data_IF_681279390550
#
_entry.id   IF_681279390550
#
_cell.length_a   1.000
_cell.length_b   1.000
_cell.length_c   1.000
_cell.angle_alpha   90.00
_cell.angle_beta   90.00
_cell.angle_gamma   90.00
#
_symmetry.space_group_name_H-M   'P 1'
#
loop_
_entity.id
_entity.type
_entity.pdbx_description
1 polymer ?
#
# COMPACT_ATOMS: atom_id res chain seq x y z
N UNK A 1 5.76 -6.49 37.70
CA UNK A 1 6.30 -7.38 36.13
C UNK A 1 5.12 -7.55 35.28
N UNK A 2 5.80 -6.57 34.45
CA UNK A 2 4.63 -6.03 33.34
C UNK A 2 4.21 -7.24 32.70
N UNK A 3 3.06 -7.98 32.97
CA UNK A 3 2.95 -9.13 31.90
C UNK A 3 3.01 -8.77 30.24
N UNK A 4 3.46 -10.26 29.83
CA UNK A 4 3.56 -9.71 28.25
C UNK A 4 2.17 -10.01 27.68
N UNK A 5 1.62 -8.90 27.40
CA UNK A 5 0.52 -9.27 26.75
C UNK A 5 0.41 -10.02 24.85
N UNK A 6 -0.10 -11.16 25.72
CA UNK A 6 -0.45 -12.13 24.42
C UNK A 6 -1.60 -11.43 23.68
N UNK A 7 -0.95 -11.32 22.07
CA UNK A 7 -1.79 -10.94 20.94
C UNK A 7 -2.35 -12.19 20.31
N UNK A 8 -3.74 -12.43 20.59
CA UNK A 8 -4.14 -13.54 19.75
C UNK A 8 -4.63 -13.00 18.45
N UNK A 9 -3.92 -14.06 17.90
CA UNK A 9 -3.74 -14.35 15.93
C UNK A 9 -5.22 -13.77 15.29
N UNK A 10 -6.25 -14.25 15.99
CA UNK A 10 -7.82 -14.23 15.30
C UNK A 10 -8.43 -12.68 15.92
N UNK A 11 -7.89 -11.78 16.83
CA UNK A 11 -7.67 -10.20 16.79
C UNK A 11 -6.74 -9.54 16.02
N UNK A 12 -5.70 -10.41 15.74
CA UNK A 12 -4.80 -9.22 14.59
C UNK A 12 -5.51 -10.21 13.23
N UNK A 13 -6.22 -10.59 12.89
CA UNK A 13 -6.48 -11.40 11.67
C UNK A 13 -7.79 -10.26 11.48
N UNK A 14 -8.87 -9.58 11.90
CA UNK A 14 -9.85 -9.17 12.43
C UNK A 14 -9.36 -7.64 12.20
N UNK A 15 -8.44 -7.19 12.51
CA UNK A 15 -7.95 -5.68 12.48
C UNK A 15 -7.14 -5.27 11.28
N UNK A 16 -6.21 -6.38 10.63
CA UNK A 16 -5.70 -6.40 9.06
C UNK A 16 -7.08 -5.90 7.94
N UNK A 17 -6.00 -4.87 7.14
CA UNK A 17 -6.95 -4.73 5.92
C UNK A 17 -7.02 -6.20 5.54
N UNK A 18 -8.30 -5.85 4.24
CA UNK A 18 -8.42 -7.52 3.55
C UNK A 18 -7.52 -7.14 2.64
N UNK A 19 -6.54 -8.58 1.76
CA UNK A 19 -5.42 -8.55 1.16
C UNK A 19 -6.25 -9.57 0.09
N UNK A 20 -5.67 -9.93 -0.94
CA UNK A 20 -5.51 -10.56 -2.00
C UNK A 20 -4.35 -10.65 -2.70
N UNK A 21 -3.77 -12.02 -2.50
CA UNK A 21 -2.04 -13.24 -2.75
C UNK A 21 -1.32 -12.38 -2.11
N UNK A 22 -1.10 -11.77 -0.70
CA UNK A 22 -0.51 -10.94 0.35
C UNK A 22 -0.52 -9.41 -0.25
N UNK A 23 -1.25 -8.72 -0.93
CA UNK A 23 -1.28 -7.27 -1.81
C UNK A 23 -2.24 -7.09 -1.27
N UNK A 24 -2.37 -5.49 -0.18
CA UNK A 24 -3.64 -4.64 -0.33
C UNK A 24 -4.57 -4.46 -1.43
N UNK A 25 -6.08 -5.13 -1.16
CA UNK A 25 -7.25 -5.17 -2.04
C UNK A 25 -6.93 -4.17 -2.94
N UNK A 26 -6.78 -2.59 -2.88
CA UNK A 26 -7.24 -1.56 -3.94
C UNK A 26 -5.60 -1.62 -4.48
N UNK A 27 -4.42 -2.01 -4.39
CA UNK A 27 -3.49 -1.86 -5.09
C UNK A 27 -3.73 -3.26 -5.92
N UNK A 28 -4.34 -4.54 -5.69
CA UNK A 28 -4.30 -5.86 -6.28
C UNK A 28 -5.20 -5.05 -7.72
N UNK A 29 -6.66 -4.60 -7.07
CA UNK A 29 -7.70 -4.15 -8.13
C UNK A 29 -6.98 -3.37 -9.04
N UNK A 30 -6.09 -1.82 -8.77
CA UNK A 30 -5.10 -1.18 -9.87
C UNK A 30 -4.40 -1.87 -10.34
N UNK A 31 -3.59 -2.60 -10.26
CA UNK A 31 -2.97 -3.41 -11.06
C UNK A 31 -3.59 -4.05 -11.94
N UNK A 32 -4.42 -5.10 -11.22
CA UNK A 32 -5.09 -5.57 -12.61
C UNK A 32 -6.27 -4.78 -14.11
N UNK A 33 -6.78 -3.61 -13.00
CA UNK A 33 -7.32 -2.57 -13.99
C UNK A 33 -5.90 -1.77 -15.03
N UNK A 34 -5.19 -1.66 -14.54
CA UNK A 34 -3.75 -0.94 -15.51
C UNK A 34 -3.27 -2.09 -16.34
N UNK A 35 -3.15 -3.40 -15.59
CA UNK A 35 -2.56 -4.81 -16.92
C UNK A 35 -4.09 -4.29 -18.03
N UNK A 36 -5.00 -4.99 -17.45
CA UNK A 36 -5.77 -4.95 -18.73
C UNK A 36 -6.29 -3.81 -19.82
N UNK A 37 -6.03 -2.29 -19.17
CA UNK A 37 -5.84 -1.21 -20.22
C UNK A 37 -5.03 -1.48 -21.30
N UNK A 38 -3.91 -1.53 -20.51
CA UNK A 38 -2.57 -1.67 -21.13
C UNK A 38 -2.39 -2.85 -21.88
N UNK A 39 -2.96 -4.03 -21.68
CA UNK A 39 -3.28 -5.21 -22.13
C UNK A 39 -4.32 -4.99 -23.70
N UNK A 40 -4.78 -4.72 -23.52
CA UNK A 40 -6.04 -4.33 -24.70
C UNK A 40 -5.86 -3.22 -25.70
N UNK A 41 -4.86 -2.04 -25.46
CA UNK A 41 -4.23 -1.18 -26.04
C UNK A 41 -2.78 -2.20 -27.24
N UNK A 42 -1.84 -2.43 -26.22
CA UNK A 42 -0.97 -3.33 -26.79
C UNK A 42 -0.98 -4.76 -27.59
N UNK A 43 -2.28 -5.17 -27.13
CA UNK A 43 -2.23 -6.47 -27.30
C UNK A 43 -1.13 -7.69 -27.10
N UNK A 44 -0.49 -7.45 -26.00
CA UNK A 44 1.34 -7.97 -26.11
C UNK A 44 1.05 -8.55 -24.87
N UNK A 45 1.67 -9.85 -24.88
CA UNK A 45 1.50 -10.79 -23.87
C UNK A 45 2.73 -10.37 -22.26
N UNK A 46 3.29 -9.57 -23.07
CA UNK A 46 4.43 -9.56 -21.97
C UNK A 46 4.11 -8.10 -20.93
N UNK A 47 3.12 -7.98 -21.33
CA UNK A 47 2.39 -6.60 -20.01
C UNK A 47 1.83 -7.39 -18.49
N UNK A 48 2.19 -8.82 -18.76
CA UNK A 48 1.54 -9.70 -17.81
C UNK A 48 2.65 -10.18 -16.86
N UNK A 49 4.13 -10.19 -17.38
CA UNK A 49 5.53 -10.21 -16.70
C UNK A 49 5.33 -9.12 -15.93
N UNK A 50 5.01 -8.06 -16.83
CA UNK A 50 5.50 -6.50 -15.81
C UNK A 50 4.26 -6.30 -14.79
N UNK A 51 3.49 -6.86 -15.06
CA UNK A 51 2.54 -6.74 -14.03
C UNK A 51 2.33 -7.71 -12.56
N UNK A 52 2.82 -8.90 -12.84
CA UNK A 52 3.73 -9.97 -12.02
C UNK A 52 4.72 -9.10 -10.98
N UNK A 53 5.86 -8.76 -11.89
CA UNK A 53 6.56 -7.92 -11.08
C UNK A 53 6.14 -7.03 -10.21
N UNK A 54 5.76 -6.07 -10.86
CA UNK A 54 5.45 -5.09 -10.20
C UNK A 54 3.99 -5.80 -8.70
N UNK A 55 3.50 -6.67 -8.91
CA UNK A 55 2.77 -7.33 -7.86
C UNK A 55 3.93 -7.68 -6.86
N UNK A 56 4.98 -8.52 -7.19
CA UNK A 56 5.83 -8.68 -6.25
C UNK A 56 6.44 -8.24 -5.50
N UNK A 57 6.64 -6.45 -6.23
CA UNK A 57 7.40 -5.54 -5.38
C UNK A 57 6.33 -4.83 -4.26
N UNK A 58 4.82 -4.73 -4.76
CA UNK A 58 3.66 -4.47 -3.50
C UNK A 58 3.67 -5.80 -2.48
N UNK A 59 3.61 -6.78 -3.06
CA UNK A 59 3.76 -7.86 -2.25
C UNK A 59 5.01 -7.65 -0.74
N UNK A 60 6.29 -7.32 -1.83
CA UNK A 60 7.36 -7.06 -0.65
C UNK A 60 7.07 -5.81 0.21
N UNK A 61 6.86 -5.09 -0.26
CA UNK A 61 6.06 -3.75 0.81
C UNK A 61 4.96 -3.69 1.64
N UNK A 62 3.65 -4.89 1.25
CA UNK A 62 2.76 -5.01 1.91
C UNK A 62 3.51 -6.42 3.11
N UNK A 63 4.79 -6.81 3.29
CA UNK A 63 5.15 -7.88 4.03
C UNK A 63 5.79 -7.02 5.41
N UNK A 64 6.02 -5.99 4.96
CA UNK A 64 6.46 -5.29 6.14
C UNK A 64 5.25 -4.30 6.73
N UNK A 65 4.35 -3.60 6.02
CA UNK A 65 3.03 -2.72 6.12
C UNK A 65 1.99 -3.24 5.74
N UNK A 66 0.66 -3.99 5.84
CA UNK A 66 -0.18 -4.52 5.41
C UNK A 66 -0.90 -2.75 4.44
N UNK A 67 -1.14 -2.26 5.02
CA UNK A 67 -1.55 -0.78 4.98
C UNK A 67 -1.03 0.30 4.09
N UNK A 68 0.10 0.07 3.41
CA UNK A 68 1.19 0.76 3.07
C UNK A 68 0.47 1.56 2.17
N UNK A 69 0.21 1.34 0.86
CA UNK A 69 -0.51 2.20 0.06
C UNK A 69 -1.29 3.14 0.91
N UNK A 70 -2.82 2.46 1.86
CA UNK A 70 -3.52 3.51 2.30
C UNK A 70 -2.77 4.49 3.34
N UNK A 71 -1.64 4.30 3.57
CA UNK A 71 -1.25 5.44 4.63
C UNK A 71 -0.39 6.43 3.63
N UNK A 72 0.11 5.46 2.25
CA UNK A 72 1.05 6.49 1.59
C UNK A 72 -0.23 7.73 0.86
N UNK A 73 -1.66 7.25 0.27
CA UNK A 73 -2.44 7.96 0.06
C UNK A 73 -3.40 9.11 1.15
N UNK A 74 -3.07 8.60 2.19
CA UNK A 74 -3.45 9.34 2.93
C UNK A 74 -2.66 10.48 3.28
N UNK A 75 -1.07 10.36 3.59
CA UNK A 75 -0.12 11.00 3.46
C UNK A 75 -0.09 12.21 2.20
N UNK A 76 -0.52 11.53 0.95
CA UNK A 76 -0.35 12.42 -0.31
C UNK A 76 -1.57 13.26 -0.09
N UNK A 77 -2.57 12.77 0.42
CA UNK A 77 -3.99 13.84 0.65
C UNK A 77 -4.25 14.42 1.19
N UNK A 78 -4.09 14.03 2.71
CA UNK A 78 -4.26 14.63 4.01
C UNK A 78 -3.01 15.33 4.12
N UNK A 79 -1.65 15.05 4.31
CA UNK A 79 -0.74 15.76 4.77
C UNK A 79 0.12 16.71 3.69
N UNK A 80 -0.49 18.20 3.55
CA UNK A 80 -0.21 19.53 2.96
C UNK A 80 1.56 19.35 2.97
N UNK A 81 1.80 19.64 1.52
CA UNK A 81 3.73 19.30 1.55
C UNK A 81 3.51 20.89 2.01
N UNK A 82 4.15 21.43 3.25
CA UNK A 82 4.74 22.31 3.72
C UNK A 82 6.28 23.11 3.48
N UNK A 83 6.58 24.07 2.83
CA UNK A 83 7.52 24.52 2.23
C UNK A 83 8.66 24.38 3.17
N UNK A 84 8.10 24.48 4.60
CA UNK A 84 8.83 24.34 5.90
C UNK A 84 9.71 23.31 6.16
N UNK A 85 8.81 21.98 5.86
CA UNK A 85 9.49 20.25 6.52
C UNK A 85 10.69 20.51 6.25
N UNK A 86 11.62 21.04 5.78
CA UNK A 86 13.05 20.83 5.51
C UNK A 86 14.05 21.48 6.88
N UNK A 87 13.11 22.38 7.36
CA UNK A 87 13.65 23.24 8.31
C UNK A 87 12.98 22.41 9.98
N UNK A 88 11.85 22.33 9.96
CA UNK A 88 11.29 21.57 11.02
C UNK A 88 11.39 19.82 11.38
N UNK A 89 11.70 18.85 10.06
CA UNK A 89 11.69 18.06 9.82
C UNK A 89 10.41 17.35 9.92
N UNK A 90 8.92 18.34 10.07
CA UNK A 90 8.02 17.65 10.03
C UNK A 90 6.73 18.55 9.14
N UNK A 91 5.34 18.31 8.70
CA UNK A 91 4.49 19.53 8.27
C UNK A 91 3.91 20.57 9.99
N UNK A 92 4.35 21.73 9.00
CA UNK A 92 3.58 22.41 10.07
C UNK A 92 2.05 22.95 9.83
N UNK A 93 1.47 22.37 10.43
CA UNK A 93 -0.37 22.32 10.23
C UNK A 93 -0.63 24.05 10.66
N UNK A 94 -1.31 24.54 9.63
CA UNK A 94 -1.61 26.22 9.48
C UNK A 94 -3.33 26.05 9.07
N UNK A 95 -3.79 26.37 10.18
CA UNK A 95 -5.73 26.24 9.58
C UNK A 95 -5.55 27.20 8.10
#
# INVERSE_FOLDING_TARGET
>A
MSGALASDLLFVGLTRPPMIFGVSIKFAALNMIMTMIVFIWNNGIMILFIAAALHLVAYIICFKEPRFIELYLNKMSRTSQCPNKFYYGANSYNI
#
